data_IF_582106065662
#
_entry.id   IF_582106065662
#
_cell.length_a   1.000
_cell.length_b   1.000
_cell.length_c   1.000
_cell.angle_alpha   90.00
_cell.angle_beta   90.00
_cell.angle_gamma   90.00
#
_symmetry.space_group_name_H-M   'P 1'
#
loop_
_entity.id
_entity.type
_entity.pdbx_description
1 polymer ?
#
# COMPACT_ATOMS: atom_id res chain seq x y z
N UNK A 1 -22.98 5.60 18.61
CA UNK A 1 -22.25 5.95 17.29
C UNK A 1 -21.88 4.31 16.29
N UNK A 2 -21.67 3.45 16.82
CA UNK A 2 -21.52 2.00 15.97
C UNK A 2 -23.14 2.16 15.56
N UNK A 3 -24.16 2.17 16.19
CA UNK A 3 -25.40 1.54 15.57
C UNK A 3 -25.95 2.54 14.44
N UNK A 4 -25.13 3.96 14.47
CA UNK A 4 -25.59 4.52 13.46
C UNK A 4 -24.74 4.68 12.61
N UNK A 5 -23.94 4.31 12.47
CA UNK A 5 -22.52 3.73 11.46
C UNK A 5 -23.30 2.70 10.74
N UNK A 6 -23.79 1.78 11.44
CA UNK A 6 -24.67 0.61 10.80
C UNK A 6 -25.85 0.75 9.78
N UNK A 7 -26.31 1.77 10.20
CA UNK A 7 -27.83 2.03 10.04
C UNK A 7 -27.54 3.12 8.57
N UNK A 8 -26.08 3.67 8.54
CA UNK A 8 -25.60 4.49 7.27
C UNK A 8 -25.02 3.76 6.18
N UNK A 9 -24.60 3.05 6.63
CA UNK A 9 -23.38 1.99 5.51
C UNK A 9 -25.00 1.12 5.25
N UNK A 10 -26.24 0.95 6.11
CA UNK A 10 -27.06 -0.07 5.46
C UNK A 10 -27.94 0.63 4.22
N UNK A 11 -28.07 1.95 4.71
CA UNK A 11 -28.71 2.94 3.98
C UNK A 11 -27.84 3.37 2.88
N UNK A 12 -26.83 3.01 2.65
CA UNK A 12 -25.62 3.10 1.63
C UNK A 12 -26.17 1.81 0.61
N UNK A 13 -26.06 0.70 1.56
CA UNK A 13 -26.07 -0.33 0.27
C UNK A 13 -27.58 -0.71 -0.27
N UNK A 14 -28.68 0.21 0.70
CA UNK A 14 -29.89 0.34 0.23
C UNK A 14 -30.49 0.69 -0.79
N UNK A 15 -29.54 2.40 -1.32
CA UNK A 15 -29.44 2.73 -2.07
C UNK A 15 -28.77 2.12 -3.40
N UNK A 16 -27.50 1.94 -3.11
CA UNK A 16 -27.10 0.87 -4.22
C UNK A 16 -27.48 -0.03 -5.05
N UNK A 17 -28.65 -1.02 -4.54
CA UNK A 17 -29.50 -1.83 -4.72
C UNK A 17 -31.09 -1.00 -5.33
N UNK A 18 -31.68 -0.16 -4.54
CA UNK A 18 -32.46 0.74 -5.58
C UNK A 18 -31.91 1.05 -7.07
N UNK A 19 -30.75 1.66 -7.07
CA UNK A 19 -30.15 2.34 -8.33
C UNK A 19 -29.97 1.01 -9.07
N UNK A 20 -29.80 -0.34 -8.78
CA UNK A 20 -29.22 -1.74 -9.93
C UNK A 20 -31.19 -1.82 -9.75
N UNK A 21 -31.92 -1.73 -9.29
CA UNK A 21 -33.25 -1.84 -9.52
C UNK A 21 -33.63 -0.90 -10.72
N UNK A 22 -33.48 0.28 -10.34
CA UNK A 22 -33.87 1.04 -11.58
C UNK A 22 -33.48 1.05 -12.57
N UNK A 23 -31.62 0.30 -12.74
CA UNK A 23 -31.60 0.10 -13.98
C UNK A 23 -31.90 -1.08 -15.19
N UNK A 24 -32.17 -1.98 -14.12
CA UNK A 24 -32.80 -3.32 -14.52
C UNK A 24 -34.40 -2.78 -15.31
N UNK A 25 -35.10 -2.09 -14.58
CA UNK A 25 -36.41 -1.63 -14.99
C UNK A 25 -36.16 -0.45 -16.08
N UNK A 26 -35.09 0.18 -16.48
CA UNK A 26 -34.82 0.87 -17.34
C UNK A 26 -34.67 -0.13 -19.34
N UNK A 27 -33.67 -1.37 -18.47
CA UNK A 27 -33.43 -2.14 -19.56
C UNK A 27 -34.90 -3.16 -20.23
N UNK A 28 -35.56 -3.06 -19.33
CA UNK A 28 -36.70 -3.68 -19.71
C UNK A 28 -37.97 -2.62 -20.42
N UNK A 29 -38.00 -1.29 -20.36
CA UNK A 29 -38.31 -0.14 -20.70
C UNK A 29 -37.57 -0.49 -22.25
N UNK A 30 -36.62 -0.06 -22.56
CA UNK A 30 -35.55 -0.42 -23.74
C UNK A 30 -36.40 -1.46 -24.25
N UNK A 31 -36.20 -2.49 -23.98
CA UNK A 31 -36.73 -3.79 -24.59
C UNK A 31 -38.20 -3.64 -25.38
N UNK A 32 -39.33 -3.05 -24.74
CA UNK A 32 -40.57 -2.40 -24.70
C UNK A 32 -40.52 -1.05 -25.97
N UNK A 33 -39.71 -0.19 -25.73
CA UNK A 33 -39.56 0.41 -26.97
C UNK A 33 -38.97 -0.37 -28.35
N UNK A 34 -38.38 -1.20 -28.22
CA UNK A 34 -38.03 -1.44 -29.25
C UNK A 34 -39.03 -2.84 -30.25
N UNK A 35 -40.30 -3.38 -29.07
CA UNK A 35 -41.24 -4.47 -29.65
C UNK A 35 -41.99 -2.94 -30.02
N UNK A 36 -42.30 -1.83 -29.89
CA UNK A 36 -43.55 -1.49 -30.07
C UNK A 36 -43.29 -0.38 -31.38
N UNK A 37 -41.66 0.17 -31.95
CA UNK A 37 -41.16 0.26 -32.78
C UNK A 37 -41.47 -0.75 -33.97
N UNK A 38 -41.26 -1.87 -33.69
CA UNK A 38 -41.69 -2.85 -34.61
C UNK A 38 -42.86 -3.04 -34.97
N UNK A 39 -43.74 -2.90 -34.33
CA UNK A 39 -45.46 -2.88 -33.94
C UNK A 39 -45.97 -0.85 -35.35
N UNK A 40 -44.89 -0.36 -35.21
CA UNK A 40 -45.52 0.72 -35.76
C UNK A 40 -46.16 1.82 -34.76
N UNK A 41 -46.49 1.78 -33.51
CA UNK A 41 -46.85 2.43 -32.42
C UNK A 41 -45.87 3.61 -31.64
N UNK A 42 -46.13 4.35 -32.62
CA UNK A 42 -44.81 5.67 -31.93
C UNK A 42 -45.17 6.18 -30.68
N UNK A 43 -46.59 6.32 -30.52
CA UNK A 43 -47.11 7.20 -29.30
C UNK A 43 -46.70 6.49 -27.79
N UNK A 44 -47.05 4.68 -28.10
CA UNK A 44 -46.69 4.00 -26.92
C UNK A 44 -44.78 4.02 -27.07
N UNK A 45 -43.85 3.94 -27.83
CA UNK A 45 -42.60 3.80 -27.74
C UNK A 45 -42.09 5.65 -26.95
N UNK A 46 -42.91 6.53 -27.08
CA UNK A 46 -42.43 7.43 -26.86
C UNK A 46 -42.67 7.51 -25.46
N UNK A 47 -43.78 7.21 -24.69
CA UNK A 47 -44.20 7.03 -23.49
C UNK A 47 -42.95 6.04 -22.77
N UNK A 48 -42.50 4.72 -23.26
CA UNK A 48 -41.56 3.72 -22.58
C UNK A 48 -40.24 4.55 -22.56
N UNK A 49 -39.89 5.43 -24.05
CA UNK A 49 -39.21 6.34 -24.13
C UNK A 49 -38.44 7.05 -22.84
N UNK A 50 -39.72 7.72 -22.35
CA UNK A 50 -40.20 8.66 -20.85
C UNK A 50 -39.51 7.93 -20.32
N UNK A 51 -40.34 7.56 -19.26
CA UNK A 51 -39.59 6.19 -18.22
C UNK A 51 -38.31 5.48 -18.25
N UNK A 52 -38.10 5.45 -19.39
CA UNK A 52 -36.55 4.61 -19.45
C UNK A 52 -35.52 5.84 -18.88
N UNK A 53 -35.91 6.76 -19.69
CA UNK A 53 -34.90 8.32 -19.20
C UNK A 53 -35.07 8.58 -17.67
N UNK A 54 -36.52 8.72 -17.10
CA UNK A 54 -36.65 8.88 -15.71
C UNK A 54 -35.96 8.35 -14.92
N UNK A 55 -36.14 6.68 -15.38
CA UNK A 55 -35.32 5.49 -14.15
C UNK A 55 -33.95 5.94 -14.67
N UNK A 56 -32.90 5.89 -15.24
CA UNK A 56 -32.19 6.30 -15.77
C UNK A 56 -31.33 7.51 -14.76
N UNK A 57 -32.19 8.66 -14.99
CA UNK A 57 -31.70 9.95 -14.25
C UNK A 57 -32.65 9.51 -13.00
N UNK A 58 -32.89 8.64 -12.14
CA UNK A 58 -32.98 8.03 -10.63
C UNK A 58 -32.12 7.36 -10.73
N UNK A 59 -31.61 6.19 -11.21
CA UNK A 59 -30.00 5.48 -11.20
C UNK A 59 -29.45 6.14 -10.39
N UNK A 60 -28.99 7.23 -11.27
CA UNK A 60 -27.98 8.32 -11.19
C UNK A 60 -27.45 9.09 -9.82
N UNK A 61 -28.72 9.46 -9.74
CA UNK A 61 -29.55 9.84 -8.21
C UNK A 61 -29.25 9.04 -7.13
N UNK A 62 -29.79 8.19 -6.89
CA UNK A 62 -29.48 6.90 -5.82
C UNK A 62 -27.86 6.55 -6.43
N UNK A 63 -27.05 6.34 -7.26
CA UNK A 63 -25.71 5.84 -7.25
C UNK A 63 -25.18 7.15 -6.64
N UNK A 64 -25.35 8.93 -6.51
CA UNK A 64 -24.76 9.51 -6.20
C UNK A 64 -25.03 9.72 -4.77
N UNK A 65 -26.35 9.49 -4.34
CA UNK A 65 -27.11 9.29 -2.98
C UNK A 65 -25.69 8.48 -2.21
N UNK A 66 -25.61 7.30 -2.97
CA UNK A 66 -24.75 6.14 -1.76
C UNK A 66 -23.78 6.35 -1.59
N UNK A 67 -23.02 6.90 -3.10
CA UNK A 67 -21.59 7.31 -2.67
C UNK A 67 -21.30 8.45 -1.80
N UNK A 68 -22.20 9.30 -1.47
CA UNK A 68 -21.88 10.54 -0.15
C UNK A 68 -22.47 10.06 0.89
N UNK A 69 -23.06 8.68 0.81
CA UNK A 69 -23.59 8.30 2.59
C UNK A 69 -22.17 7.54 2.74
N UNK A 70 -21.97 6.58 1.74
CA UNK A 70 -20.81 6.42 1.94
C UNK A 70 -19.39 6.77 2.47
N UNK A 71 -18.84 8.16 2.01
CA UNK A 71 -18.07 8.99 2.30
C UNK A 71 -18.57 9.32 3.56
N UNK A 72 -19.83 9.62 4.32
CA UNK A 72 -19.84 10.07 5.48
C UNK A 72 -19.61 8.97 6.22
N UNK A 73 -20.07 7.88 6.38
CA UNK A 73 -20.22 6.63 6.72
C UNK A 73 -18.84 6.39 7.07
N UNK A 74 -17.27 6.11 6.30
CA UNK A 74 -15.99 6.19 5.89
C UNK A 74 -15.66 7.53 7.13
N UNK A 75 -15.39 8.52 7.23
CA UNK A 75 -15.77 9.61 8.15
C UNK A 75 -16.09 9.42 9.75
N UNK A 76 -17.22 9.28 9.78
CA UNK A 76 -17.73 8.51 10.75
C UNK A 76 -17.08 7.27 11.22
N UNK A 77 -16.81 6.05 10.67
CA UNK A 77 -15.83 4.96 11.58
C UNK A 77 -14.37 5.69 11.87
N UNK A 78 -13.80 6.38 10.94
CA UNK A 78 -12.80 7.34 11.24
C UNK A 78 -12.50 7.71 12.92
N UNK A 79 -13.79 9.07 12.86
CA UNK A 79 -13.95 9.20 14.34
C UNK A 79 -14.18 8.21 15.33
N UNK A 80 -14.92 7.28 15.17
CA UNK A 80 -15.14 6.25 15.84
C UNK A 80 -13.87 5.46 16.24
N UNK A 81 -13.11 5.42 15.25
CA UNK A 81 -11.93 4.87 15.30
C UNK A 81 -10.61 5.46 16.32
N UNK A 82 -10.71 6.84 16.00
CA UNK A 82 -9.96 8.08 17.06
C UNK A 82 -10.49 8.01 17.97
N UNK A 83 -11.33 7.76 18.48
CA UNK A 83 -11.97 7.93 19.55
C UNK A 83 -11.45 7.08 20.51
N UNK A 84 -11.72 5.78 20.17
CA UNK A 84 -11.46 4.56 20.83
C UNK A 84 -9.72 4.49 21.20
N UNK A 85 -9.10 5.01 19.85
CA UNK A 85 -7.65 5.45 20.30
C UNK A 85 -7.12 6.04 21.51
N UNK A 86 -7.73 7.60 21.01
CA UNK A 86 -8.02 8.55 21.90
C UNK A 86 -7.76 8.14 24.08
N UNK A 87 -9.48 7.27 23.80
CA UNK A 87 -9.57 6.34 25.11
C UNK A 87 -8.75 5.66 25.69
N UNK A 88 -8.12 4.66 24.52
CA UNK A 88 -7.15 3.50 25.19
C UNK A 88 -5.51 4.40 25.50
N UNK A 89 -5.19 5.78 24.98
CA UNK A 89 -4.30 6.34 24.88
C UNK A 89 -4.21 7.39 26.50
N UNK A 90 -5.41 7.82 26.43
CA UNK A 90 -6.03 8.43 28.15
C UNK A 90 -6.06 7.14 29.34
N UNK A 91 -6.19 6.00 29.00
CA UNK A 91 -5.94 4.86 29.90
C UNK A 91 -4.42 4.88 29.66
N UNK A 92 -3.60 4.32 28.94
CA UNK A 92 -1.57 3.95 29.05
C UNK A 92 -1.61 5.60 29.31
N UNK A 93 -2.00 7.21 29.58
CA UNK A 93 -1.43 7.79 29.95
C UNK A 93 -1.56 7.75 31.76
N UNK A 94 -2.73 7.12 32.31
CA UNK A 94 -2.86 7.44 33.49
C UNK A 94 -2.80 5.92 34.18
N UNK A 95 -2.21 4.93 33.37
CA UNK A 95 -1.18 3.83 34.21
C UNK A 95 0.35 4.12 33.93
N UNK A 96 0.97 4.78 33.45
CA UNK A 96 2.06 5.40 33.13
C UNK A 96 2.45 6.49 34.15
N UNK A 97 1.26 7.33 34.37
CA UNK A 97 1.31 8.06 35.91
C UNK A 97 1.59 7.91 37.46
N UNK A 98 0.58 6.80 36.96
CA UNK A 98 0.45 5.48 37.90
C UNK A 98 1.85 4.44 38.53
N UNK A 99 2.55 4.58 37.56
CA UNK A 99 3.55 3.56 37.13
C UNK A 99 5.15 4.53 37.81
N UNK A 100 4.85 5.96 36.89
CA UNK A 100 5.86 6.79 37.28
C UNK A 100 5.82 7.50 38.92
N UNK A 101 4.68 7.49 39.86
CA UNK A 101 4.57 7.20 41.11
C UNK A 101 5.07 6.05 41.89
N UNK A 102 5.34 4.94 41.45
CA UNK A 102 5.61 3.74 41.62
C UNK A 102 6.91 3.71 41.41
N UNK A 103 7.60 3.95 40.45
CA UNK A 103 8.72 3.64 39.83
C UNK A 103 10.03 3.73 41.16
N UNK A 104 9.92 2.95 41.81
CA UNK A 104 11.53 3.70 42.95
C UNK A 104 12.68 3.63 41.51
N UNK A 105 13.11 4.51 41.81
CA UNK A 105 14.35 5.38 41.16
C UNK A 105 15.48 4.14 41.27
N UNK A 106 15.64 3.12 42.03
CA UNK A 106 16.45 2.10 42.64
C UNK A 106 16.52 0.99 41.97
N UNK A 107 15.16 0.47 41.28
CA UNK A 107 14.54 -0.30 40.64
C UNK A 107 15.24 0.06 39.51
N UNK A 108 14.78 1.30 38.97
CA UNK A 108 14.99 1.41 37.51
C UNK A 108 16.76 1.60 36.99
N UNK A 109 17.54 2.19 37.90
CA UNK A 109 18.85 1.99 38.09
C UNK A 109 19.31 0.60 37.82
N UNK A 110 19.01 -0.26 38.76
CA UNK A 110 18.98 -1.95 38.55
C UNK A 110 18.82 -2.23 36.99
N UNK A 111 17.66 -2.01 36.68
CA UNK A 111 17.39 -2.60 35.41
C UNK A 111 17.85 -1.97 34.04
N UNK A 112 18.67 -0.46 34.42
CA UNK A 112 19.89 -0.16 33.41
C UNK A 112 20.66 -0.49 33.44
N UNK A 113 21.34 -1.22 34.71
CA UNK A 113 22.68 -2.10 34.34
C UNK A 113 22.47 -3.11 33.70
N UNK A 114 21.38 -3.74 34.42
CA UNK A 114 20.58 -5.24 33.77
C UNK A 114 20.53 -5.23 31.82
N UNK A 115 20.29 -4.07 31.34
CA UNK A 115 19.88 -3.18 29.91
C UNK A 115 20.81 -3.26 29.55
N UNK A 116 22.05 -2.77 29.48
CA UNK A 116 23.58 -2.20 29.53
C UNK A 116 24.28 -3.66 29.29
N UNK A 117 24.00 -4.89 30.04
CA UNK A 117 24.68 -5.94 29.96
C UNK A 117 24.30 -6.90 28.91
N UNK A 118 22.84 -6.94 29.12
CA UNK A 118 22.18 -7.39 27.87
C UNK A 118 22.18 -7.13 26.50
N UNK A 119 22.41 -5.46 26.11
CA UNK A 119 23.02 -5.14 25.12
C UNK A 119 24.38 -5.15 24.35
N UNK A 120 24.90 -5.22 25.24
CA UNK A 120 26.41 -5.56 25.31
C UNK A 120 26.39 -6.91 24.30
N UNK A 121 25.47 -7.95 24.96
CA UNK A 121 25.48 -10.08 24.93
C UNK A 121 24.92 -9.37 23.65
N UNK A 122 24.04 -8.53 23.12
CA UNK A 122 23.16 -9.13 21.72
C UNK A 122 24.20 -8.40 20.49
N UNK A 123 24.62 -7.32 21.04
CA UNK A 123 26.02 -5.86 20.11
C UNK A 123 27.33 -7.52 19.85
N UNK A 124 26.92 -8.35 21.01
CA UNK A 124 28.34 -9.31 20.70
C UNK A 124 28.20 -10.38 19.87
N UNK A 125 26.85 -10.96 20.18
CA UNK A 125 25.93 -12.21 19.11
C UNK A 125 25.64 -11.49 17.68
N UNK A 126 25.28 -9.70 18.13
CA UNK A 126 25.04 -9.79 16.56
C UNK A 126 26.03 -9.52 15.19
N UNK A 127 27.46 -9.53 15.72
CA UNK A 127 28.81 -9.01 15.44
C UNK A 127 29.19 -10.54 14.93
N UNK A 128 29.06 -11.69 15.91
CA UNK A 128 29.46 -13.05 15.03
C UNK A 128 28.55 -13.36 14.66
N UNK A 129 27.20 -12.84 14.90
CA UNK A 129 25.98 -13.86 13.58
C UNK A 129 26.47 -13.12 12.30
N UNK A 130 26.60 -12.16 11.98
CA UNK A 130 27.25 -10.77 10.83
C UNK A 130 28.33 -11.61 10.35
N UNK A 131 29.27 -11.53 10.89
CA UNK A 131 30.51 -12.43 10.61
C UNK A 131 30.39 -14.19 9.93
N UNK A 132 29.03 -14.79 10.84
CA UNK A 132 28.77 -15.96 9.96
C UNK A 132 28.06 -16.18 9.12
N UNK A 133 27.14 -15.27 8.95
CA UNK A 133 26.10 -15.00 8.18
C UNK A 133 26.66 -14.56 6.72
N UNK A 134 27.48 -13.63 7.52
CA UNK A 134 28.63 -12.77 6.20
C UNK A 134 28.78 -13.57 5.40
N UNK A 135 29.90 -15.05 5.07
CA UNK A 135 30.50 -15.66 5.00
C UNK A 135 29.69 -17.07 4.16
N UNK A 136 28.12 -16.84 4.94
CA UNK A 136 27.72 -17.87 4.09
C UNK A 136 26.49 -17.63 3.21
N UNK A 137 26.12 -16.08 3.15
CA UNK A 137 25.42 -15.25 1.82
C UNK A 137 25.76 -14.78 1.18
N UNK A 138 27.50 -14.94 0.96
CA UNK A 138 28.09 -15.02 -0.19
C UNK A 138 28.16 -15.54 -1.06
N UNK A 139 28.15 -16.95 -0.27
CA UNK A 139 27.77 -18.28 -1.54
C UNK A 139 26.33 -18.12 -2.17
N UNK A 140 25.53 -17.56 -1.58
CA UNK A 140 24.12 -18.05 -2.38
C UNK A 140 23.30 -16.92 -2.56
N UNK A 141 24.15 -15.36 -2.86
CA UNK A 141 23.65 -14.23 -3.44
C UNK A 141 24.96 -14.15 -4.49
N UNK A 142 25.19 -14.30 -5.52
CA UNK A 142 26.17 -14.40 -5.91
C UNK A 142 25.99 -12.72 -7.17
N UNK A 143 27.50 -11.88 -6.32
CA UNK A 143 27.41 -9.98 -6.96
C UNK A 143 26.81 -9.66 -8.27
N UNK A 144 26.85 -10.70 -9.44
CA UNK A 144 26.34 -10.50 -10.57
C UNK A 144 24.58 -9.93 -10.70
N UNK A 145 24.08 -11.13 -9.72
CA UNK A 145 22.82 -11.59 -9.52
C UNK A 145 21.87 -10.59 -8.60
N UNK A 146 22.88 -9.62 -7.45
CA UNK A 146 22.35 -8.27 -6.56
C UNK A 146 22.48 -7.41 -7.93
N UNK A 147 23.37 -7.27 -8.76
CA UNK A 147 23.93 -5.92 -10.15
C UNK A 147 23.03 -6.09 -10.47
N UNK A 148 22.65 -6.93 -11.47
CA UNK A 148 21.63 -7.54 -12.07
C UNK A 148 20.08 -6.69 -11.76
N UNK A 149 19.52 -7.02 -10.54
CA UNK A 149 18.41 -6.80 -10.00
C UNK A 149 18.58 -4.75 -9.57
N UNK A 150 19.42 -4.41 -9.38
CA UNK A 150 20.12 -3.00 -8.90
C UNK A 150 19.72 -2.31 -10.15
N UNK A 151 20.33 -3.38 -11.49
CA UNK A 151 20.11 -2.03 -12.22
C UNK A 151 18.49 -2.31 -13.23
N UNK A 152 18.45 -3.19 -12.87
CA UNK A 152 16.64 -3.36 -13.65
C UNK A 152 15.76 -2.51 -12.23
N UNK A 153 16.07 -2.09 -11.19
CA UNK A 153 15.14 -1.50 -10.19
C UNK A 153 15.52 -0.06 -10.81
N UNK A 154 16.97 0.40 -10.97
CA UNK A 154 17.01 1.54 -11.86
C UNK A 154 16.56 2.00 -12.98
N UNK A 155 15.99 1.24 -13.53
CA UNK A 155 15.49 0.94 -14.56
C UNK A 155 13.92 1.31 -14.68
N UNK A 156 13.33 0.47 -14.00
CA UNK A 156 12.11 0.33 -13.65
C UNK A 156 11.87 2.37 -12.41
N UNK A 157 12.73 2.61 -11.68
CA UNK A 157 12.81 3.90 -11.09
C UNK A 157 12.52 5.40 -11.58
N UNK A 158 13.17 4.69 -12.64
CA UNK A 158 12.93 6.26 -13.93
C UNK A 158 14.04 6.66 -13.58
N UNK A 159 15.69 5.92 -13.04
CA UNK A 159 16.94 6.11 -13.01
C UNK A 159 17.84 5.80 -13.98
N UNK A 160 17.33 6.68 -15.10
CA UNK A 160 18.11 6.37 -16.64
C UNK A 160 19.74 7.14 -16.03
N UNK A 161 20.42 5.97 -15.54
CA UNK A 161 21.78 6.25 -15.31
C UNK A 161 22.21 7.07 -16.82
N UNK A 162 22.17 8.17 -16.93
CA UNK A 162 22.35 8.87 -18.77
C UNK A 162 21.75 10.44 -17.38
N UNK A 163 22.33 11.38 -17.24
CA UNK A 163 23.68 11.91 -17.47
C UNK A 163 24.03 13.43 -16.61
N UNK A 164 24.50 13.04 -15.50
CA UNK A 164 25.27 13.97 -15.21
C UNK A 164 26.46 13.77 -14.68
N UNK A 165 27.84 12.89 -14.64
CA UNK A 165 28.86 13.29 -14.60
C UNK A 165 29.45 14.20 -15.48
N UNK A 166 29.64 15.49 -15.27
CA UNK A 166 29.26 16.62 -16.23
C UNK A 166 30.73 15.96 -17.26
N UNK A 167 30.81 16.09 -18.50
CA UNK A 167 31.91 15.86 -19.19
C UNK A 167 32.78 17.57 -19.04
N UNK A 168 33.43 17.24 -17.98
CA UNK A 168 34.95 17.73 -17.77
C UNK A 168 35.86 16.81 -18.39
N UNK A 169 36.29 17.13 -19.52
CA UNK A 169 37.55 17.36 -20.75
C UNK A 169 39.10 16.67 -19.25
N UNK A 170 39.09 15.11 -18.85
CA UNK A 170 40.52 14.81 -18.89
C UNK A 170 40.62 13.97 -19.00
N UNK A 171 41.24 13.25 -20.02
CA UNK A 171 42.27 12.48 -20.00
C UNK A 171 41.72 10.69 -20.56
N UNK A 172 41.74 10.40 -21.42
CA UNK A 172 41.92 8.95 -22.02
C UNK A 172 42.22 7.89 -20.52
N UNK A 173 41.14 6.99 -20.47
CA UNK A 173 41.61 5.54 -20.28
C UNK A 173 39.92 4.73 -20.45
N UNK A 174 40.25 4.34 -21.73
CA UNK A 174 38.84 3.04 -22.37
C UNK A 174 39.24 2.18 -21.25
N UNK A 175 38.83 1.91 -20.00
CA UNK A 175 38.54 0.25 -19.26
C UNK A 175 37.64 -0.20 -19.78
N UNK A 176 37.43 -0.83 -20.82
CA UNK A 176 36.44 -2.28 -21.17
C UNK A 176 36.72 -3.29 -21.10
N UNK A 177 36.12 -4.11 -19.54
CA UNK A 177 36.18 -5.50 -19.93
C UNK A 177 37.07 -6.45 -20.13
N UNK A 178 38.45 -6.00 -19.83
CA UNK A 178 39.74 -6.67 -20.39
C UNK A 178 40.46 -6.58 -19.21
N UNK A 179 40.20 -6.17 -17.83
CA UNK A 179 40.92 -5.75 -16.93
C UNK A 179 40.68 -7.05 -16.16
N UNK A 180 39.38 -7.79 -15.90
CA UNK A 180 38.62 -8.59 -15.19
C UNK A 180 39.04 -10.15 -15.83
N UNK A 181 39.03 -10.30 -16.69
CA UNK A 181 39.94 -11.26 -17.61
C UNK A 181 41.35 -11.63 -17.09
N UNK A 182 42.26 -10.60 -17.08
CA UNK A 182 43.41 -10.46 -16.98
C UNK A 182 43.72 -10.49 -15.59
N UNK A 183 43.15 -10.10 -14.73
CA UNK A 183 43.19 -10.42 -12.85
C UNK A 183 43.01 -11.81 -12.57
N UNK A 184 41.88 -12.25 -14.02
CA UNK A 184 41.20 -13.86 -13.18
C UNK A 184 42.52 -14.75 -13.68
N UNK A 185 43.03 -14.35 -14.91
CA UNK A 185 44.32 -15.21 -15.37
C UNK A 185 45.72 -15.02 -14.38
N UNK A 186 45.61 -13.54 -13.53
CA UNK A 186 46.98 -13.69 -13.04
C UNK A 186 46.43 -14.21 -11.72
N UNK A 187 45.27 -14.64 -11.23
CA UNK A 187 45.79 -15.13 -10.13
C UNK A 187 45.47 -16.81 -10.24
N UNK A 188 44.79 -17.13 -11.67
CA UNK A 188 45.39 -18.83 -12.10
C UNK A 188 46.45 -18.97 -11.93
N UNK A 189 47.40 -17.76 -12.61
CA UNK A 189 48.72 -18.34 -12.86
C UNK A 189 49.41 -18.63 -11.54
N UNK A 190 49.20 -17.55 -10.61
CA UNK A 190 49.77 -17.70 -9.05
C UNK A 190 49.26 -18.54 -8.06
N UNK A 191 48.24 -19.53 -8.69
CA UNK A 191 47.52 -20.70 -7.97
C UNK A 191 48.59 -22.08 -8.57
N UNK A 192 49.08 -21.81 -9.77
CA UNK A 192 50.01 -22.84 -10.13
C UNK A 192 51.75 -22.47 -9.74
N UNK A 193 51.96 -21.78 -8.99
CA UNK A 193 53.21 -21.84 -8.38
C UNK A 193 53.03 -22.72 -7.26
#
# INVERSE_FOLDING_TARGET
MENQLFNLKFAAKSLEREAVRCEKVEREEQSKIKNDLKKGNSEGARIHAENAIRNKNQALSYRRMSARVDAVCSRVQTAITLKAITGNMASVVKSMDAAAKSMDLEKMVKLMDQFEKNFENLDVQSQVMDSTMGNTVTLSVPDDQVSGLMKKVADEAGLELNDELPKAAVSNVSVSATEEDDLTQRLARLRQV
#
